data_IF_769746872581
#
_entry.id   IF_769746872581
#
_cell.length_a   1.000
_cell.length_b   1.000
_cell.length_c   1.000
_cell.angle_alpha   90.00
_cell.angle_beta   90.00
_cell.angle_gamma   90.00
#
_symmetry.space_group_name_H-M   'P 1'
#
loop_
_entity.id
_entity.type
_entity.pdbx_description
1 polymer ?
#
# COMPACT_ATOMS: atom_id res chain seq x y z
N UNK A 1 -6.20 -27.61 -8.09
CA UNK A 1 -7.34 -27.29 -6.73
C UNK A 1 -7.31 -25.59 -6.18
N UNK A 2 -7.93 -24.86 -6.21
CA UNK A 2 -8.19 -23.40 -5.66
C UNK A 2 -7.58 -23.35 -4.26
N UNK A 3 -6.72 -22.42 -3.94
CA UNK A 3 -5.97 -21.81 -2.55
C UNK A 3 -7.24 -21.92 -1.71
N UNK A 4 -6.80 -22.29 -0.70
CA UNK A 4 -8.01 -21.47 0.51
C UNK A 4 -7.43 -20.81 1.10
N UNK A 5 -7.99 -19.92 1.33
CA UNK A 5 -8.16 -18.27 2.12
C UNK A 5 -9.48 -17.79 2.88
N UNK A 6 -8.77 -16.90 3.60
CA UNK A 6 -9.73 -16.21 4.64
C UNK A 6 -9.77 -14.83 4.46
N UNK A 7 -10.56 -13.73 4.92
CA UNK A 7 -10.54 -12.79 4.65
C UNK A 7 -10.94 -11.89 5.92
N UNK A 8 -10.03 -10.56 6.28
CA UNK A 8 -10.24 -9.86 7.41
C UNK A 8 -10.72 -8.41 7.14
N UNK A 9 -11.76 -7.38 7.10
CA UNK A 9 -12.46 -6.32 6.62
C UNK A 9 -13.41 -6.50 5.68
N UNK A 10 -14.65 -6.37 6.04
CA UNK A 10 -15.92 -5.77 5.22
C UNK A 10 -16.22 -4.58 4.95
N UNK A 11 -15.23 -3.51 5.13
CA UNK A 11 -15.15 -2.17 4.37
C UNK A 11 -14.91 -2.71 2.53
N UNK A 12 -15.22 -1.20 1.71
CA UNK A 12 -15.83 -1.24 0.56
C UNK A 12 -14.16 -1.71 0.26
N UNK A 13 -12.72 -1.77 0.25
CA UNK A 13 -11.94 -2.14 -0.06
C UNK A 13 -11.56 -3.73 0.14
N UNK A 14 -12.05 -4.37 1.25
CA UNK A 14 -12.30 -5.72 1.72
C UNK A 14 -13.56 -6.28 0.99
N UNK A 15 -15.18 -5.82 0.21
CA UNK A 15 -15.53 -6.12 -0.89
C UNK A 15 -15.41 -6.51 -2.13
N UNK A 16 -14.02 -5.31 -3.00
CA UNK A 16 -13.35 -5.73 -3.51
C UNK A 16 -12.44 -6.80 -3.94
N UNK A 17 -11.86 -7.16 -2.84
CA UNK A 17 -10.69 -8.24 -2.57
C UNK A 17 -11.80 -9.36 -2.15
N UNK A 18 -12.84 -9.64 -1.51
CA UNK A 18 -13.93 -10.32 -1.70
C UNK A 18 -14.37 -10.65 -2.66
N UNK A 19 -14.79 -10.17 -4.09
CA UNK A 19 -15.63 -9.92 -5.25
C UNK A 19 -14.39 -11.12 -5.98
N UNK A 20 -13.05 -10.44 -6.32
CA UNK A 20 -11.99 -11.63 -6.85
C UNK A 20 -11.61 -12.38 -6.35
N UNK A 21 -11.86 -12.66 -4.96
CA UNK A 21 -11.31 -14.11 -4.10
C UNK A 21 -12.37 -15.58 -4.44
N UNK A 22 -13.49 -14.85 -4.48
CA UNK A 22 -14.77 -15.80 -5.17
C UNK A 22 -14.32 -16.64 -6.27
N UNK A 23 -13.59 -15.70 -7.13
CA UNK A 23 -13.42 -15.97 -9.01
C UNK A 23 -12.29 -16.99 -8.68
N UNK A 24 -11.21 -16.59 -7.76
CA UNK A 24 -9.80 -17.47 -8.01
C UNK A 24 -9.30 -18.31 -7.00
N UNK A 25 -10.06 -17.95 -5.82
CA UNK A 25 -9.41 -18.70 -4.72
C UNK A 25 -11.04 -19.45 -3.98
N UNK A 26 -10.55 -20.85 -3.07
CA UNK A 26 -11.97 -20.54 -2.07
C UNK A 26 -11.91 -19.57 -1.04
N UNK A 27 -12.38 -18.60 -1.06
CA UNK A 27 -12.84 -18.44 0.21
C UNK A 27 -13.37 -18.77 1.50
N UNK A 28 -13.21 -19.31 2.53
CA UNK A 28 -14.15 -20.21 3.88
C UNK A 28 -14.66 -19.25 4.33
N UNK A 29 -14.21 -17.90 5.02
CA UNK A 29 -14.49 -16.69 5.96
C UNK A 29 -14.40 -15.70 5.69
N UNK A 30 -15.51 -14.50 5.54
CA UNK A 30 -15.11 -13.07 5.68
C UNK A 30 -15.56 -12.31 6.69
N UNK A 31 -14.46 -11.74 7.60
CA UNK A 31 -14.85 -11.49 8.95
C UNK A 31 -14.58 -9.49 9.53
N UNK A 32 -15.21 -9.46 9.85
CA UNK A 32 -15.06 -8.01 10.61
C UNK A 32 -14.46 -7.86 12.02
N UNK A 33 -14.96 -6.52 12.32
CA UNK A 33 -13.93 -5.79 14.17
C UNK A 33 -15.27 -7.02 15.05
N UNK A 34 -16.27 -7.34 14.86
CA UNK A 34 -16.82 -8.09 15.75
C UNK A 34 -16.87 -9.61 15.60
N UNK A 35 -16.00 -10.11 14.96
CA UNK A 35 -16.02 -11.91 14.98
C UNK A 35 -14.50 -12.08 14.87
N UNK A 36 -14.78 -13.36 15.31
CA UNK A 36 -13.44 -13.84 16.24
C UNK A 36 -12.52 -14.16 15.11
N UNK A 37 -11.14 -13.75 15.03
CA UNK A 37 -10.56 -14.41 14.05
C UNK A 37 -9.70 -15.33 14.61
N UNK A 38 -9.64 -15.58 15.52
CA UNK A 38 -8.81 -16.95 16.34
C UNK A 38 -9.42 -18.43 15.90
N UNK A 39 -11.06 -18.30 16.23
CA UNK A 39 -12.04 -19.02 16.29
C UNK A 39 -12.13 -19.68 14.75
N UNK A 40 -11.95 -18.67 13.66
CA UNK A 40 -12.48 -18.95 11.91
C UNK A 40 -11.25 -19.34 11.70
N UNK A 41 -9.66 -19.57 12.36
CA UNK A 41 -8.85 -19.87 11.96
C UNK A 41 -8.77 -21.32 12.50
N UNK A 42 -8.98 -21.57 13.63
CA UNK A 42 -9.09 -22.63 13.73
C UNK A 42 -10.29 -23.57 13.25
N UNK A 43 -11.50 -23.16 12.58
CA UNK A 43 -12.43 -24.01 12.14
C UNK A 43 -11.96 -24.60 10.56
N UNK A 44 -11.14 -23.53 9.83
CA UNK A 44 -11.17 -23.31 8.66
C UNK A 44 -9.48 -23.70 8.25
N UNK A 45 -9.17 -25.06 7.64
CA UNK A 45 -7.73 -25.25 6.81
C UNK A 45 -7.17 -24.23 5.85
N UNK A 46 -7.14 -22.77 6.06
CA UNK A 46 -6.55 -21.68 4.97
C UNK A 46 -5.08 -21.81 5.10
N UNK A 47 -4.55 -21.39 3.92
CA UNK A 47 -3.13 -21.23 3.78
C UNK A 47 -2.55 -19.38 3.65
N UNK A 48 -3.56 -18.74 3.18
CA UNK A 48 -3.42 -17.43 3.07
C UNK A 48 -5.00 -17.17 3.52
N UNK A 49 -4.13 -15.57 4.31
CA UNK A 49 -5.06 -14.61 5.27
C UNK A 49 -5.06 -13.31 4.32
N UNK A 50 -5.94 -12.60 3.79
CA UNK A 50 -6.45 -11.78 3.57
C UNK A 50 -6.91 -10.39 4.47
N UNK A 51 -6.04 -9.31 4.22
CA UNK A 51 -6.26 -8.16 5.35
C UNK A 51 -6.40 -7.17 4.85
N UNK A 52 -7.81 -6.38 5.15
CA UNK A 52 -8.49 -5.07 4.46
C UNK A 52 -8.89 -4.70 5.87
N UNK A 53 -8.13 -4.01 6.53
CA UNK A 53 -8.95 -3.43 7.45
C UNK A 53 -8.07 -1.93 7.49
N UNK A 54 -8.70 -0.99 8.52
CA UNK A 54 -7.69 0.37 9.22
C UNK A 54 -5.82 0.01 9.00
N UNK A 55 -5.43 0.98 8.72
CA UNK A 55 -3.74 0.93 8.43
C UNK A 55 -3.69 0.81 10.11
N UNK A 56 -4.14 1.44 11.06
CA UNK A 56 -3.80 1.38 12.57
C UNK A 56 -3.58 -0.18 13.25
N UNK A 57 -4.49 -0.77 12.54
CA UNK A 57 -5.12 -2.24 13.36
C UNK A 57 -3.93 -3.55 12.15
N UNK A 58 -3.33 -3.20 11.44
CA UNK A 58 -2.27 -4.05 10.63
C UNK A 58 -1.31 -4.82 11.25
N UNK A 59 -0.54 -4.24 12.13
CA UNK A 59 0.24 -4.40 13.16
C UNK A 59 -0.27 -5.86 13.48
N UNK A 60 -1.04 -5.73 14.49
CA UNK A 60 -0.97 -6.56 15.07
C UNK A 60 -2.27 -7.74 14.86
N UNK A 61 -2.91 -7.31 13.42
CA UNK A 61 -3.63 -8.65 13.23
C UNK A 61 -2.81 -9.45 11.97
N UNK A 62 -2.13 -9.22 11.61
CA UNK A 62 -0.96 -9.31 10.46
C UNK A 62 0.41 -10.40 11.86
N UNK A 63 0.64 -9.97 12.48
CA UNK A 63 1.49 -11.08 13.68
C UNK A 63 0.77 -11.95 14.21
N UNK A 64 -0.54 -11.75 14.87
CA UNK A 64 -1.60 -12.80 14.87
C UNK A 64 -1.55 -13.82 14.12
N UNK A 65 -1.85 -13.73 12.84
CA UNK A 65 -1.71 -14.79 11.23
C UNK A 65 -0.52 -14.79 11.35
N UNK A 66 0.53 -14.74 11.10
CA UNK A 66 1.78 -14.99 11.37
C UNK A 66 2.34 -16.53 12.18
N UNK A 67 1.62 -15.54 13.83
CA UNK A 67 1.94 -17.12 14.81
C UNK A 67 1.32 -18.06 14.60
N UNK A 68 -0.01 -18.09 13.65
CA UNK A 68 -1.01 -18.96 13.47
C UNK A 68 -0.72 -19.57 11.75
N UNK A 69 0.98 -19.99 11.70
CA UNK A 69 1.13 -19.89 10.83
C UNK A 69 0.71 -19.52 8.98
N UNK A 70 0.02 -18.56 8.74
CA UNK A 70 -0.89 -18.23 7.73
C UNK A 70 0.31 -17.68 6.92
N UNK A 71 0.16 -17.48 5.53
CA UNK A 71 0.70 -16.77 4.61
C UNK A 71 -0.04 -15.38 4.38
N UNK A 72 0.46 -14.39 4.31
CA UNK A 72 -0.56 -12.82 4.88
C UNK A 72 -0.44 -11.63 3.16
N UNK A 73 -1.61 -11.77 2.58
CA UNK A 73 -1.79 -10.78 2.33
C UNK A 73 -2.17 -9.56 3.21
N UNK A 74 -1.65 -8.31 3.04
CA UNK A 74 -2.12 -7.17 3.52
C UNK A 74 -2.38 -5.98 2.75
N UNK A 75 -3.38 -5.25 2.72
CA UNK A 75 -3.41 -3.85 2.40
C UNK A 75 -2.22 -2.78 2.69
N UNK A 76 -1.62 -1.82 1.79
CA UNK A 76 -1.27 -0.77 1.98
C UNK A 76 -1.32 -0.01 3.14
N UNK A 77 -0.66 0.62 4.18
CA UNK A 77 0.82 0.08 4.39
C UNK A 77 0.59 -1.33 4.92
N UNK A 78 1.97 -1.81 5.07
CA UNK A 78 2.09 -3.05 6.27
C UNK A 78 1.93 -2.62 7.51
N UNK A 79 2.13 -1.69 8.05
CA UNK A 79 1.94 -1.12 9.18
C UNK A 79 2.35 0.30 9.43
N UNK A 80 1.81 1.25 10.68
CA UNK A 80 2.44 2.82 10.47
C UNK A 80 4.02 2.45 10.48
N UNK A 81 4.22 2.14 11.75
CA UNK A 81 5.84 1.83 11.66
C UNK A 81 7.17 0.93 11.35
N UNK A 82 8.39 1.65 10.80
CA UNK A 82 9.16 0.98 10.39
C UNK A 82 9.58 -0.36 10.74
N UNK A 83 9.69 -0.24 12.52
CA UNK A 83 10.70 -1.15 13.34
C UNK A 83 9.00 -2.35 13.46
N UNK A 84 8.01 -1.81 13.44
CA UNK A 84 7.05 -3.02 13.45
C UNK A 84 7.00 -3.91 12.25
N UNK A 85 6.91 -3.01 11.01
CA UNK A 85 7.08 -3.69 9.87
C UNK A 85 8.50 -4.32 9.95
N UNK A 86 9.51 -4.35 10.17
CA UNK A 86 10.69 -4.91 10.19
C UNK A 86 10.83 -6.59 11.02
N UNK A 87 9.60 -6.18 12.27
CA UNK A 87 9.57 -7.46 12.84
C UNK A 87 8.80 -8.12 12.09
N UNK A 88 7.41 -7.92 11.81
CA UNK A 88 6.66 -9.14 10.43
C UNK A 88 7.26 -9.70 10.05
N UNK A 89 8.22 -8.98 9.07
CA UNK A 89 8.70 -9.54 8.17
C UNK A 89 9.78 -10.89 8.42
N UNK A 90 10.76 -9.82 9.69
CA UNK A 90 11.27 -11.08 10.30
C UNK A 90 10.80 -12.07 11.18
N UNK A 91 9.46 -12.17 11.53
CA UNK A 91 8.22 -13.15 11.85
C UNK A 91 8.15 -14.19 10.60
N UNK A 92 7.80 -13.74 9.81
CA UNK A 92 7.56 -14.35 8.51
C UNK A 92 8.66 -15.16 8.26
N UNK A 93 9.89 -14.61 7.63
CA UNK A 93 11.40 -15.02 7.16
C UNK A 93 11.83 -16.71 8.54
N UNK A 94 11.34 -16.14 9.83
CA UNK A 94 11.99 -16.85 10.64
C UNK A 94 10.84 -18.29 10.09
N UNK A 95 10.12 -18.59 10.34
CA UNK A 95 8.15 -19.20 9.55
C UNK A 95 8.89 -19.65 8.29
N UNK A 96 9.22 -19.25 7.32
CA UNK A 96 8.92 -19.50 6.19
C UNK A 96 7.87 -19.15 5.73
N UNK A 97 7.17 -18.20 5.97
CA UNK A 97 6.24 -17.61 5.55
C UNK A 97 6.30 -16.38 4.48
N UNK A 98 4.83 -16.30 3.42
CA UNK A 98 5.27 -14.97 2.71
C UNK A 98 4.11 -13.98 3.12
N UNK A 99 4.73 -12.87 3.32
CA UNK A 99 4.09 -11.89 3.40
C UNK A 99 4.16 -10.79 1.91
N UNK A 100 3.03 -9.88 1.53
CA UNK A 100 2.56 -9.93 0.35
C UNK A 100 2.20 -8.33 0.89
N UNK A 101 2.40 -6.95 0.56
CA UNK A 101 2.16 -5.67 0.62
C UNK A 101 1.42 -5.77 -0.18
N UNK A 102 -0.04 -5.29 -0.63
CA UNK A 102 -0.89 -4.91 -1.77
C UNK A 102 -0.29 -3.75 -2.31
N UNK A 103 0.10 -3.82 -3.73
CA UNK A 103 1.17 -2.64 -4.77
C UNK A 103 0.36 -2.91 -6.01
N UNK A 104 -0.97 -2.29 -5.93
CA UNK A 104 -1.49 -2.46 -7.17
C UNK A 104 -0.63 -1.86 -8.95
N UNK A 105 -0.05 -0.73 -8.19
CA UNK A 105 1.07 -0.26 -9.05
C UNK A 105 2.27 -0.71 -10.12
N UNK A 106 2.57 -2.02 -9.06
CA UNK A 106 3.20 -2.73 -9.62
C UNK A 106 2.61 -3.48 -11.03
N UNK A 107 1.91 -3.21 -10.81
CA UNK A 107 0.93 -4.30 -11.94
C UNK A 107 0.69 -3.16 -13.44
N UNK A 108 0.79 -1.74 -13.25
CA UNK A 108 0.65 -0.73 -14.00
C UNK A 108 1.99 -0.91 -15.23
N UNK A 109 1.18 -0.46 -16.43
CA UNK A 109 2.00 -0.89 -17.45
C UNK A 109 3.64 -0.73 -17.66
N UNK A 110 4.35 -1.02 -18.72
CA UNK A 110 5.76 -1.22 -18.75
C UNK A 110 6.08 0.45 -19.13
N UNK A 111 5.64 1.78 -19.46
CA UNK A 111 5.73 2.80 -19.21
C UNK A 111 6.24 3.11 -18.03
N UNK A 112 5.68 3.21 -17.03
CA UNK A 112 5.96 3.83 -15.93
C UNK A 112 7.73 2.90 -15.32
N UNK A 113 7.40 1.81 -15.56
CA UNK A 113 8.94 1.21 -15.52
C UNK A 113 10.10 1.73 -16.05
N UNK A 114 9.70 2.31 -17.17
CA UNK A 114 11.08 3.43 -18.14
C UNK A 114 11.32 4.72 -17.95
N UNK A 115 10.35 5.41 -16.73
CA UNK A 115 10.84 7.03 -16.35
C UNK A 115 12.10 6.89 -16.04
N UNK A 116 12.84 7.28 -16.50
CA UNK A 116 14.30 7.86 -16.39
C UNK A 116 14.45 9.12 -15.13
N UNK A 117 13.68 10.15 -15.78
CA UNK A 117 13.10 10.64 -14.23
C UNK A 117 11.78 11.29 -13.94
N UNK A 118 11.78 12.24 -12.96
CA UNK A 118 10.38 12.27 -12.99
C UNK A 118 10.77 13.76 -11.77
N UNK A 119 9.32 14.49 -12.36
CA UNK A 119 9.88 15.97 -12.03
C UNK A 119 8.13 16.52 -11.68
N UNK A 120 7.58 16.24 -11.90
CA UNK A 120 6.06 16.48 -11.58
C UNK A 120 4.88 14.99 -11.28
N UNK A 121 3.97 15.13 -10.15
CA UNK A 121 3.37 14.04 -9.32
C UNK A 121 1.88 15.14 -9.24
N UNK A 122 0.91 15.27 -10.10
CA UNK A 122 -0.37 15.60 -9.82
C UNK A 122 -1.45 14.62 -9.86
N UNK A 123 -2.18 14.63 -8.66
CA UNK A 123 -3.49 13.95 -8.36
C UNK A 123 -4.71 15.04 -7.68
N UNK A 124 -5.48 15.12 -8.01
CA UNK A 124 -6.61 15.69 -7.42
C UNK A 124 -8.37 14.37 -7.40
N UNK A 125 -8.73 14.50 -6.61
CA UNK A 125 -10.01 13.91 -6.39
C UNK A 125 -10.81 14.92 -4.86
N UNK A 126 -12.14 14.44 -4.93
CA UNK A 126 -13.18 14.60 -3.78
C UNK A 126 -12.48 13.97 -2.76
N UNK A 127 -12.13 14.74 -1.24
CA UNK A 127 -12.62 13.70 0.13
C UNK A 127 -12.98 14.46 0.81
N UNK A 128 -14.07 13.79 1.35
CA UNK A 128 -15.00 14.69 2.23
C UNK A 128 -14.44 14.68 3.99
N UNK A 129 -13.27 13.96 3.94
CA UNK A 129 -12.93 14.26 5.56
C UNK A 129 -11.78 15.07 5.97
N UNK A 130 -12.29 15.62 6.72
CA UNK A 130 -11.48 17.16 7.56
C UNK A 130 -10.19 16.69 7.35
N UNK A 131 -9.34 15.97 8.02
CA UNK A 131 -7.80 15.24 7.87
C UNK A 131 -8.08 13.87 7.15
N UNK A 132 -7.54 13.80 5.66
CA UNK A 132 -7.24 13.11 4.71
C UNK A 132 -5.77 12.54 5.28
N UNK A 133 -5.49 10.87 5.72
CA UNK A 133 -4.92 10.54 5.25
C UNK A 133 -3.63 10.23 4.10
N UNK A 134 -3.58 11.43 3.43
CA UNK A 134 -2.98 11.40 2.36
C UNK A 134 -2.00 10.74 1.89
N UNK A 135 -1.02 10.93 2.82
CA UNK A 135 -0.03 10.54 3.18
C UNK A 135 0.54 8.94 3.24
N UNK A 136 -0.66 7.95 3.66
CA UNK A 136 -0.61 6.67 3.63
C UNK A 136 -1.79 6.48 2.27
N UNK A 137 -2.64 6.86 2.06
CA UNK A 137 -3.58 6.59 1.48
C UNK A 137 -2.88 6.94 -0.25
N UNK A 138 -3.09 7.97 -0.51
CA UNK A 138 -2.29 8.35 -1.69
C UNK A 138 -0.55 8.84 -2.68
N UNK A 139 -0.19 9.58 -0.81
CA UNK A 139 0.95 9.21 -1.69
C UNK A 139 1.78 8.08 -1.38
N UNK A 140 1.76 7.13 -0.48
CA UNK A 140 2.00 6.13 -0.76
C UNK A 140 2.58 5.39 -2.08
N UNK A 141 0.97 5.59 -3.03
CA UNK A 141 1.05 5.26 -4.39
C UNK A 141 2.52 5.58 -5.39
N UNK A 142 1.72 6.96 -4.70
CA UNK A 142 2.93 7.49 -5.72
C UNK A 142 4.81 7.27 -5.52
N UNK A 143 4.80 7.09 -4.37
CA UNK A 143 6.11 6.94 -4.10
C UNK A 143 6.28 5.37 -4.36
N UNK A 144 5.84 4.56 -4.59
CA UNK A 144 5.47 2.84 -4.86
C UNK A 144 5.90 2.52 -5.95
N UNK A 145 5.14 4.19 -7.33
CA UNK A 145 5.57 4.19 -8.72
C UNK A 145 7.28 4.26 -8.31
N UNK A 146 8.05 5.33 -7.91
CA UNK A 146 8.92 5.18 -8.02
C UNK A 146 9.71 4.85 -7.21
N UNK A 147 9.85 3.70 -6.71
CA UNK A 147 10.51 3.08 -5.51
C UNK A 147 11.90 3.00 -6.17
N UNK A 148 11.95 2.60 -7.76
CA UNK A 148 13.65 1.97 -8.29
C UNK A 148 14.53 3.44 -8.07
N UNK A 149 13.48 4.50 -8.82
CA UNK A 149 14.24 5.40 -9.09
C UNK A 149 14.82 6.10 -7.59
N UNK A 150 13.51 6.67 -6.41
CA UNK A 150 13.97 7.08 -5.48
C UNK A 150 15.12 6.09 -4.44
N UNK A 151 15.27 5.12 -4.47
CA UNK A 151 15.90 3.72 -4.03
C UNK A 151 17.69 4.54 -4.70
N UNK A 152 17.90 4.92 -5.36
CA UNK A 152 19.03 5.06 -6.23
C UNK A 152 19.58 6.41 -6.04
N UNK A 153 18.35 7.69 -5.69
CA UNK A 153 18.83 8.51 -5.82
C UNK A 153 18.21 9.67 -4.07
N UNK A 154 18.76 9.33 -3.02
CA UNK A 154 18.62 9.22 -1.65
C UNK A 154 17.87 10.82 -1.61
N UNK A 155 16.75 10.70 -0.64
CA UNK A 155 16.49 12.51 -0.45
C UNK A 155 17.25 12.86 -0.01
N UNK A 156 17.54 14.21 -0.40
CA UNK A 156 18.42 15.29 0.50
C UNK A 156 17.42 16.15 1.54
N UNK A 157 16.36 16.97 1.16
CA UNK A 157 15.89 17.56 1.74
C UNK A 157 14.40 17.71 0.92
N UNK A 158 13.50 18.09 2.25
CA UNK A 158 11.91 18.46 1.49
C UNK A 158 11.53 19.70 1.99
N UNK A 159 10.27 20.24 1.21
CA UNK A 159 9.53 21.07 1.53
C UNK A 159 8.07 20.71 1.50
N UNK A 160 7.16 21.20 2.70
CA UNK A 160 6.06 21.05 2.88
C UNK A 160 4.96 21.90 2.98
N UNK A 161 4.22 22.13 1.90
CA UNK A 161 2.86 23.68 2.01
C UNK A 161 1.77 22.93 2.31
N UNK A 162 1.09 22.93 3.05
CA UNK A 162 -0.01 21.93 3.31
C UNK A 162 -1.38 23.34 3.44
N UNK A 163 -2.49 23.65 2.47
CA UNK A 163 -3.24 23.94 2.74
C UNK A 163 -4.55 23.31 2.83
N UNK A 164 -4.89 23.36 4.81
CA UNK A 164 -5.52 22.33 5.10
C UNK A 164 -7.22 23.03 4.49
N UNK A 165 -7.83 24.03 4.58
CA UNK A 165 -8.75 24.79 4.39
C UNK A 165 -9.23 24.16 2.49
N UNK A 166 -8.32 24.40 1.89
CA UNK A 166 -8.66 24.06 0.74
C UNK A 166 -8.44 22.62 0.37
N UNK A 167 -7.64 21.86 1.37
CA UNK A 167 -7.24 20.41 0.57
C UNK A 167 -6.38 20.41 -0.21
N UNK A 168 -5.15 21.31 -0.10
CA UNK A 168 -4.55 21.33 -1.66
C UNK A 168 -3.19 21.34 -0.71
N UNK A 169 -2.91 20.07 -1.04
CA UNK A 169 -0.89 19.62 -0.57
C UNK A 169 0.05 19.82 -1.55
N UNK A 170 1.07 20.86 -1.71
CA UNK A 170 2.31 20.65 -2.31
C UNK A 170 3.78 20.10 -1.48
N UNK A 171 3.94 19.00 -2.14
CA UNK A 171 5.19 18.70 -1.64
C UNK A 171 6.81 18.52 -2.25
N UNK A 172 7.88 19.00 -2.05
CA UNK A 172 8.67 19.28 -2.81
C UNK A 172 10.30 18.25 -2.14
N UNK A 173 10.03 17.17 -3.26
CA UNK A 173 11.25 16.44 -2.56
C UNK A 173 12.73 17.05 -3.51
N UNK A 174 13.56 17.14 -2.52
CA UNK A 174 15.01 17.29 -3.27
C UNK A 174 15.87 15.82 -2.68
N UNK A 175 16.37 15.35 -4.07
CA UNK A 175 17.12 14.69 -3.87
C UNK A 175 18.73 14.57 -4.34
N UNK A 176 19.48 14.09 -3.64
CA UNK A 176 21.31 14.21 -3.67
C UNK A 176 21.90 14.82 -4.83
N UNK A 177 21.66 14.33 -6.20
CA UNK A 177 21.87 14.73 -7.43
C UNK A 177 21.39 15.81 -8.19
N UNK A 178 20.76 16.67 -6.97
CA UNK A 178 20.06 17.70 -7.82
C UNK A 178 18.58 17.87 -8.21
N UNK A 179 18.26 16.57 -8.46
CA UNK A 179 17.05 16.41 -9.01
C UNK A 179 15.72 17.23 -8.02
N UNK A 180 14.82 17.23 -8.48
CA UNK A 180 13.24 17.92 -7.56
C UNK A 180 12.23 16.98 -8.16
N UNK A 181 11.48 16.94 -6.97
CA UNK A 181 9.99 16.38 -7.55
C UNK A 181 9.07 16.57 -6.65
N UNK A 182 8.25 17.45 -8.03
CA UNK A 182 6.93 18.59 -7.00
C UNK A 182 5.87 17.07 -7.10
N UNK A 183 5.31 17.15 -5.45
CA UNK A 183 3.63 16.36 -5.91
C UNK A 183 2.77 17.69 -5.04
N UNK A 184 1.37 17.37 -6.20
CA UNK A 184 0.63 18.37 -5.87
C UNK A 184 -0.31 17.63 -5.60
N UNK A 185 -1.50 17.33 -4.85
CA UNK A 185 -2.70 16.62 -4.67
C UNK A 185 -3.53 17.58 -3.65
N UNK A 186 -4.88 17.79 -4.88
CA UNK A 186 -6.18 18.60 -4.72
C UNK A 186 -7.17 17.54 -4.44
N UNK A 187 -7.47 17.90 -3.35
CA UNK A 187 -8.40 17.13 -2.53
C UNK A 187 -9.67 17.56 -2.29
N UNK A 188 -9.79 18.31 -3.28
CA UNK A 188 -11.41 19.45 -2.77
C UNK A 188 -11.73 19.35 -4.70
N UNK A 189 -10.94 18.47 -5.45
CA UNK A 189 -11.78 18.86 -7.16
C UNK A 189 -12.54 17.61 -7.24
N UNK A 190 -13.75 17.99 -7.89
CA UNK A 190 -14.68 16.89 -8.79
C UNK A 190 -14.39 15.59 -10.06
N UNK A 191 -13.07 16.07 -10.20
CA UNK A 191 -12.24 15.75 -11.40
C UNK A 191 -11.48 14.52 -10.69
N UNK A 192 -11.58 13.22 -10.99
CA UNK A 192 -10.39 12.39 -10.36
C UNK A 192 -9.47 12.62 -11.43
N UNK A 193 -8.12 13.32 -11.16
CA UNK A 193 -6.97 13.16 -12.07
C UNK A 193 -5.92 12.87 -11.35
N UNK A 194 -4.92 11.62 -11.92
CA UNK A 194 -3.34 11.34 -11.94
C UNK A 194 -2.79 11.21 -12.92
N UNK A 195 -1.62 12.03 -13.23
CA UNK A 195 -0.99 12.47 -13.81
C UNK A 195 0.63 12.80 -13.59
N UNK A 196 1.60 12.00 -14.20
CA UNK A 196 3.19 11.99 -13.78
C UNK A 196 3.71 12.52 -15.04
N UNK A 197 4.31 13.41 -14.54
CA UNK A 197 4.77 14.59 -15.62
C UNK A 197 3.71 14.57 -16.66
N UNK A 198 3.52 14.38 -18.00
CA UNK A 198 2.44 14.43 -18.81
C UNK A 198 1.56 13.37 -19.07
N UNK A 199 1.60 12.13 -18.01
CA UNK A 199 1.00 10.59 -18.29
C UNK A 199 0.20 10.85 -17.54
N UNK A 200 -1.32 10.42 -17.68
CA UNK A 200 -2.47 10.16 -17.81
C UNK A 200 -2.28 8.51 -17.34
N UNK A 201 -2.45 8.61 -15.65
CA UNK A 201 -2.51 6.99 -15.22
C UNK A 201 -4.01 6.76 -15.15
N UNK A 202 -4.18 5.80 -15.50
CA UNK A 202 -5.59 5.27 -15.95
C UNK A 202 -5.97 4.10 -15.60
N UNK A 203 -6.76 3.64 -13.99
CA UNK A 203 -6.64 2.74 -13.39
C UNK A 203 -7.51 1.86 -14.51
N UNK A 204 -6.95 0.17 -14.66
CA UNK A 204 -7.16 -0.56 -15.25
C UNK A 204 -8.07 -1.63 -14.32
N UNK A 205 -9.45 -2.24 -14.30
CA UNK A 205 -10.46 -2.93 -13.61
C UNK A 205 -9.79 -4.13 -13.32
N UNK A 206 -8.86 -5.13 -13.71
CA UNK A 206 -8.51 -6.03 -13.43
C UNK A 206 -7.86 -6.34 -12.51
N UNK A 207 -6.22 -5.24 -12.48
CA UNK A 207 -5.07 -5.18 -11.84
C UNK A 207 -5.37 -5.47 -10.68
N UNK A 208 -6.23 -5.85 -9.51
CA UNK A 208 -6.78 -6.03 -8.41
C UNK A 208 -6.64 -7.44 -8.88
N UNK A 209 -7.40 -8.33 -9.44
CA UNK A 209 -7.69 -9.80 -9.86
C UNK A 209 -6.35 -10.58 -10.14
N UNK A 210 -5.33 -9.85 -10.74
CA UNK A 210 -4.05 -10.01 -11.58
C UNK A 210 -3.28 -9.85 -10.25
N UNK A 211 -2.93 -9.12 -9.30
CA UNK A 211 -2.40 -9.08 -8.07
C UNK A 211 -2.73 -10.40 -7.17
N UNK A 212 -4.06 -10.53 -7.05
CA UNK A 212 -4.24 -11.48 -6.40
C UNK A 212 -3.86 -12.41 -7.20
N UNK A 213 -4.05 -13.07 -8.27
CA UNK A 213 -3.82 -14.31 -8.86
C UNK A 213 -2.64 -14.34 -8.68
N UNK A 214 -1.52 -13.70 -9.19
CA UNK A 214 0.09 -13.72 -9.04
C UNK A 214 0.50 -14.28 -7.76
N UNK A 215 -0.13 -13.30 -6.38
CA UNK A 215 0.06 -13.83 -5.16
C UNK A 215 0.00 -15.17 -4.96
N UNK A 216 -1.29 -15.32 -5.37
CA UNK A 216 -1.66 -17.13 -4.86
C UNK A 216 -0.83 -18.53 -5.28
N UNK A 217 -0.76 -17.97 -6.94
CA UNK A 217 0.27 -18.99 -7.62
C UNK A 217 2.17 -18.91 -7.41
N UNK A 218 2.76 -17.65 -6.84
CA UNK A 218 3.78 -17.31 -6.45
C UNK A 218 4.89 -17.21 -7.29
N UNK A 219 3.23 -15.98 -8.29
CA UNK A 219 4.40 -15.39 -9.52
C UNK A 219 5.16 -14.21 -8.82
N UNK A 220 5.59 -13.80 -7.68
CA UNK A 220 5.64 -12.73 -7.26
C UNK A 220 7.21 -12.55 -6.54
N UNK A 221 7.80 -12.05 -6.19
CA UNK A 221 9.11 -11.58 -5.73
C UNK A 221 8.55 -11.21 -4.09
N UNK A 222 8.43 -11.83 -3.37
CA UNK A 222 7.94 -11.27 -2.07
C UNK A 222 9.20 -10.84 -1.09
N UNK A 223 10.33 -11.23 -1.34
CA UNK A 223 11.29 -10.45 -0.67
C UNK A 223 11.34 -8.90 -1.07
N UNK A 224 11.85 -8.79 -2.41
CA UNK A 224 11.64 -7.54 -2.73
C UNK A 224 9.97 -6.16 -2.78
N UNK A 225 8.97 -7.14 -2.86
CA UNK A 225 7.65 -6.23 -2.15
C UNK A 225 8.18 -6.43 -1.03
N UNK A 226 8.56 -6.58 0.09
CA UNK A 226 8.60 -6.55 1.74
C UNK A 226 9.77 -5.17 1.85
N UNK A 227 11.23 -5.54 1.00
CA UNK A 227 11.91 -4.60 1.05
C UNK A 227 11.27 -3.42 0.20
N UNK A 228 10.86 -3.46 -0.64
CA UNK A 228 9.89 -1.99 -1.04
C UNK A 228 9.29 -1.26 0.28
N UNK A 229 8.18 -2.01 0.57
CA UNK A 229 7.04 -1.88 1.58
C UNK A 229 7.80 -0.93 2.83
N UNK A 230 9.27 -1.92 3.19
CA UNK A 230 9.42 -1.22 4.19
C UNK A 230 10.47 -0.01 3.73
N UNK A 231 10.74 0.35 2.97
CA UNK A 231 11.23 1.71 2.05
C UNK A 231 10.46 2.92 2.34
N UNK A 232 9.43 2.31 1.51
CA UNK A 232 7.92 3.00 1.45
C UNK A 232 7.54 3.92 2.72
N UNK A 233 7.47 2.87 4.07
CA UNK A 233 7.07 3.28 5.20
C UNK A 233 8.53 4.24 6.18
N UNK A 234 9.39 4.14 5.82
CA UNK A 234 10.61 4.57 6.17
C UNK A 234 10.45 6.08 5.65
N UNK A 235 10.02 6.15 4.36
CA UNK A 235 10.78 7.72 3.73
C UNK A 235 9.42 8.31 3.83
N UNK A 236 8.08 7.75 3.98
CA UNK A 236 6.79 8.26 4.61
C UNK A 236 6.99 9.34 5.60
N UNK A 237 7.47 8.38 7.00
CA UNK A 237 7.71 8.45 8.05
C UNK A 237 8.58 9.44 8.37
N UNK A 238 9.97 9.58 7.37
CA UNK A 238 10.52 10.55 7.59
C UNK A 238 10.11 12.13 7.17
N UNK A 239 9.24 12.44 5.98
CA UNK A 239 8.24 13.23 5.67
C UNK A 239 7.11 13.46 6.66
N UNK A 240 6.32 12.71 7.28
CA UNK A 240 5.84 12.86 8.61
C UNK A 240 6.37 13.76 9.40
N UNK A 241 7.29 13.10 9.97
CA UNK A 241 7.90 13.88 11.59
C UNK A 241 8.48 15.22 10.99
N UNK A 242 8.33 15.51 9.82
CA UNK A 242 8.91 17.11 9.78
C UNK A 242 7.56 18.28 9.21
N UNK A 243 6.29 17.37 9.31
CA UNK A 243 5.38 18.17 8.80
C UNK A 243 4.56 18.85 9.96
N UNK A 244 5.26 18.16 10.93
CA UNK A 244 4.31 18.63 12.13
C UNK A 244 5.43 20.00 12.96
N UNK A 245 6.21 20.59 12.44
CA UNK A 245 7.10 21.81 12.42
C UNK A 245 6.95 22.99 11.75
N UNK A 246 5.99 22.77 10.56
CA UNK A 246 5.40 24.21 9.61
C UNK A 246 4.43 24.38 10.14
N UNK A 247 3.69 25.43 11.07
CA UNK A 247 2.31 25.72 10.93
C UNK A 247 2.76 27.44 9.97
#
# INVERSE_FOLDING_TARGET
MKTEVGLIGKGKWGSNIKSNLHKIANLKFSIGKKDNLLSEIKKNNIKWIFIATPNNTHYSIVKKCLQKDLNVFCEKPLCLSPNKAKTLINIAKKKKLKIYVSDLYNFYSKKFKKLNSINNVYRSKFVNQKNPEFFDRLMYHDISIFYKFLRKNPLNSFIIKLDKKNKLYEIIIKLKKKQVIKFIYNLNSKKKVHIINDLHIVSRRDLLKEMIYNVLHNKINFKENNIKSLFLIKFLNKIKKKTYYVN
#
